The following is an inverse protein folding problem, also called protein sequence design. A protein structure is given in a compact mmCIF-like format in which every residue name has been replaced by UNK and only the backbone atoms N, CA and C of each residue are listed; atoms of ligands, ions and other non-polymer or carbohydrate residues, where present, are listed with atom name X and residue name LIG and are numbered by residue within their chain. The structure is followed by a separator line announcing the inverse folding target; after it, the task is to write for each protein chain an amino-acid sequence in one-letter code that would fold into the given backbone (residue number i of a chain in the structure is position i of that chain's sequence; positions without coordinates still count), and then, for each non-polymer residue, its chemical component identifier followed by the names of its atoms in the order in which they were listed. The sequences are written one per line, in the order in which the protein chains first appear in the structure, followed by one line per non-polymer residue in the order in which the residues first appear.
data_IF_091088255304
#
_entry.id   IF_091088255304
#
_cell.length_a   1.000
_cell.length_b   1.000
_cell.length_c   1.000
_cell.angle_alpha   90.00
_cell.angle_beta   90.00
_cell.angle_gamma   90.00
#
_symmetry.space_group_name_H-M   'P 1'
#
loop_
_entity.id
_entity.type
_entity.pdbx_description
1 polymer ?
#
# COMPACT_ATOMS: atom_id res chain seq x y z
N UNK A 1 6.98 5.15 9.74
CA UNK A 1 7.00 3.90 10.34
C UNK A 1 6.96 3.83 11.60
N UNK A 2 5.70 3.18 11.94
CA UNK A 2 5.39 3.34 13.47
C UNK A 2 4.82 1.70 13.55
N UNK A 3 4.75 1.23 15.20
CA UNK A 3 4.22 -0.31 15.82
C UNK A 3 2.96 -0.68 14.80
N UNK A 4 2.68 -1.41 14.47
CA UNK A 4 1.50 -2.10 13.95
C UNK A 4 1.39 -1.48 12.42
N UNK A 5 2.07 -0.67 11.74
CA UNK A 5 2.48 -0.27 10.77
C UNK A 5 2.08 -1.34 9.60
N UNK A 6 1.24 -1.80 8.68
CA UNK A 6 1.18 -2.77 7.42
C UNK A 6 2.53 -2.15 6.74
N UNK A 7 3.28 -3.29 5.88
CA UNK A 7 4.49 -2.84 5.26
C UNK A 7 4.32 -3.90 3.76
N UNK A 8 4.98 -3.98 2.97
CA UNK A 8 5.62 -4.69 1.98
C UNK A 8 6.75 -4.73 1.52
N UNK A 9 7.92 -5.62 1.55
CA UNK A 9 8.93 -5.74 1.38
C UNK A 9 9.02 -6.62 0.10
N UNK A 10 9.67 -6.14 -1.19
CA UNK A 10 9.92 -7.08 -2.53
C UNK A 10 10.19 -8.35 -2.67
N UNK A 11 11.50 -8.82 -1.57
CA UNK A 11 11.62 -10.30 -1.49
C UNK A 11 11.18 -10.62 -0.37
N UNK A 12 10.42 -10.37 0.61
CA UNK A 12 9.98 -10.86 1.81
C UNK A 12 8.53 -11.25 2.00
N UNK A 13 7.83 -9.82 0.98
CA UNK A 13 6.05 -10.08 1.27
C UNK A 13 5.54 -9.21 2.13
N UNK A 14 4.56 -9.10 2.97
CA UNK A 14 3.44 -8.39 3.74
C UNK A 14 4.05 -8.57 4.85
N UNK A 15 3.97 -7.65 5.61
CA UNK A 15 4.06 -7.99 7.23
C UNK A 15 3.50 -6.88 8.01
N UNK A 16 3.76 -6.33 9.19
CA UNK A 16 3.69 -6.00 10.31
C UNK A 16 4.62 -5.31 11.08
N UNK A 17 4.66 -4.43 11.50
CA UNK A 17 5.95 -3.41 12.15
C UNK A 17 5.59 -3.91 13.49
N UNK A 18 6.53 -4.95 14.69
CA UNK A 18 6.26 -4.96 15.68
C UNK A 18 6.66 -4.18 16.51
N UNK A 19 8.16 -3.79 15.75
CA UNK A 19 9.42 -2.87 16.27
C UNK A 19 10.13 -2.26 15.82
N UNK A 20 10.39 -0.62 16.30
CA UNK A 20 10.93 0.68 15.61
C UNK A 20 12.52 1.41 16.47
N UNK A 21 13.58 0.71 16.71
CA UNK A 21 14.23 1.15 17.42
C UNK A 21 15.78 0.71 17.60
N UNK A 22 16.69 1.34 18.49
CA UNK A 22 17.96 0.51 18.14
C UNK A 22 18.22 -0.32 18.93
N UNK A 23 19.11 -1.48 18.28
CA UNK A 23 19.64 -2.83 18.98
C UNK A 23 21.01 -3.16 19.48
N UNK A 24 21.30 -2.87 20.58
CA UNK A 24 22.66 -2.80 21.43
C UNK A 24 23.51 -3.61 20.49
N UNK A 25 25.07 -2.80 20.13
CA UNK A 25 26.08 -3.82 19.11
C UNK A 25 25.17 -3.66 17.85
N UNK A 26 24.07 -2.83 17.56
CA UNK A 26 24.17 -2.92 15.69
C UNK A 26 24.00 -1.18 15.51
N UNK A 27 24.53 -0.59 14.60
CA UNK A 27 24.01 0.45 14.41
C UNK A 27 23.03 1.03 13.74
N UNK A 28 22.50 2.07 14.15
CA UNK A 28 21.13 2.64 13.67
C UNK A 28 20.17 1.90 13.49
N UNK A 29 18.99 2.29 13.06
CA UNK A 29 17.32 2.23 13.32
C UNK A 29 17.08 0.86 12.83
N UNK A 30 17.07 -0.34 13.47
CA UNK A 30 16.25 -1.25 13.34
C UNK A 30 14.71 -1.37 13.47
N UNK A 31 13.85 -2.36 12.16
CA UNK A 31 12.79 -2.39 12.21
C UNK A 31 12.68 -3.89 12.35
N UNK A 32 11.36 -4.23 13.05
CA UNK A 32 11.32 -5.94 13.51
C UNK A 32 9.90 -5.59 12.88
N UNK A 33 9.58 -6.59 12.33
CA UNK A 33 8.75 -6.96 11.33
C UNK A 33 8.11 -8.28 11.59
N UNK A 34 7.14 -8.31 11.78
CA UNK A 34 6.60 -9.95 11.53
C UNK A 34 5.53 -10.16 10.08
N UNK A 35 5.87 -11.01 9.83
CA UNK A 35 5.29 -11.86 8.40
C UNK A 35 4.22 -12.30 8.52
N UNK A 36 3.26 -11.93 7.42
CA UNK A 36 2.09 -13.16 7.46
C UNK A 36 2.40 -14.31 6.74
N UNK A 37 3.38 -14.72 5.74
CA UNK A 37 4.14 -16.10 5.33
C UNK A 37 4.80 -16.48 6.24
N UNK A 38 5.02 -17.87 6.76
CA UNK A 38 5.74 -17.85 7.24
C UNK A 38 6.95 -18.39 7.06
N UNK A 39 7.49 -18.56 5.85
CA UNK A 39 8.09 -18.98 4.59
C UNK A 39 9.49 -17.36 4.45
N UNK A 40 8.72 -16.59 5.13
CA UNK A 40 9.63 -14.97 5.39
C UNK A 40 10.24 -14.55 5.97
N UNK A 41 9.73 -15.19 7.36
CA UNK A 41 10.83 -14.45 8.79
C UNK A 41 12.29 -15.76 8.72
N UNK A 42 13.04 -15.44 9.90
CA UNK A 42 14.25 -16.18 10.42
C UNK A 42 14.19 -16.48 11.97
N UNK A 43 13.41 -15.18 12.22
CA UNK A 43 13.50 -15.19 14.32
C UNK A 43 12.23 -15.33 14.52
N UNK A 44 12.06 -15.49 15.89
CA UNK A 44 10.52 -15.23 16.72
C UNK A 44 10.68 -13.83 17.60
N UNK A 45 11.58 -12.76 16.75
CA UNK A 45 11.77 -11.30 17.70
C UNK A 45 12.84 -11.20 18.65
N UNK A 46 13.60 -11.98 18.74
CA UNK A 46 14.95 -11.92 19.81
C UNK A 46 16.32 -11.68 19.16
N UNK A 47 17.51 -10.57 19.54
CA UNK A 47 18.18 -10.89 19.11
C UNK A 47 19.32 -10.91 20.02
N UNK A 48 20.35 -11.72 20.28
CA UNK A 48 21.27 -11.95 21.23
C UNK A 48 20.75 -12.20 22.91
N UNK A 49 19.81 -13.09 22.40
CA UNK A 49 19.18 -13.24 23.87
C UNK A 49 17.71 -12.66 24.71
N UNK A 50 17.98 -11.20 23.51
CA UNK A 50 16.95 -9.78 24.18
C UNK A 50 15.80 -9.95 23.24
N UNK A 51 14.86 -10.41 23.88
CA UNK A 51 13.07 -10.36 23.42
C UNK A 51 12.81 -8.80 22.94
N UNK A 52 12.32 -8.36 21.84
CA UNK A 52 12.03 -7.09 21.27
C UNK A 52 10.66 -7.20 21.12
N UNK A 53 10.25 -8.44 20.66
CA UNK A 53 8.78 -8.60 20.27
C UNK A 53 8.32 -9.97 20.77
N UNK A 54 6.91 -10.20 20.64
CA UNK A 54 6.73 -11.58 20.59
C UNK A 54 5.92 -11.42 19.11
N UNK A 55 5.87 -12.58 18.21
CA UNK A 55 5.52 -13.06 17.05
C UNK A 55 4.25 -14.24 17.56
N UNK A 56 3.37 -14.24 16.79
CA UNK A 56 2.12 -15.34 17.02
C UNK A 56 2.47 -16.54 16.07
N UNK A 57 3.38 -16.82 15.64
CA UNK A 57 3.44 -17.54 14.87
C UNK A 57 5.42 -17.59 14.89
N UNK A 58 6.54 -19.08 15.37
CA UNK A 58 7.68 -18.64 15.26
C UNK A 58 8.46 -19.00 14.20
N UNK A 59 9.34 -18.39 14.28
CA UNK A 59 10.27 -18.35 12.71
C UNK A 59 9.51 -16.89 11.44
N UNK A 60 8.65 -16.72 12.13
CA UNK A 60 7.95 -14.91 10.96
C UNK A 60 8.33 -14.18 11.21
N UNK A 61 9.55 -13.76 12.08
CA UNK A 61 9.89 -12.23 11.94
C UNK A 61 11.38 -12.22 11.37
N UNK A 62 11.60 -10.69 11.01
CA UNK A 62 13.00 -10.35 10.35
C UNK A 62 13.24 -8.72 11.22
N UNK A 63 14.09 -8.57 11.39
CA UNK A 63 14.67 -7.18 11.70
C UNK A 63 15.90 -6.57 10.43
N UNK A 64 15.04 -5.52 9.88
CA UNK A 64 15.80 -4.80 8.91
C UNK A 64 16.29 -3.32 9.09
N UNK A 65 16.84 -3.05 8.54
CA UNK A 65 17.52 -1.72 8.87
C UNK A 65 16.66 -0.88 8.43
N UNK A 66 16.33 0.27 8.81
CA UNK A 66 15.29 1.27 8.44
C UNK A 66 15.68 1.93 7.01
N UNK A 67 14.62 1.71 5.98
CA UNK A 67 15.16 1.90 4.59
C UNK A 67 13.78 2.22 3.56
N UNK A 68 14.01 2.54 2.89
CA UNK A 68 12.87 2.67 1.50
C UNK A 68 12.41 1.27 0.56
N UNK A 69 13.52 0.22 1.66
CA UNK A 69 12.60 -0.89 0.79
C UNK A 69 11.42 -1.51 1.79
N UNK A 70 11.43 -1.06 2.76
CA UNK A 70 10.48 -1.44 3.59
C UNK A 70 8.96 -0.43 3.54
N UNK A 71 8.19 -0.68 2.25
CA UNK A 71 7.19 0.15 1.63
C UNK A 71 5.69 0.40 2.77
N UNK A 72 5.52 1.47 3.04
CA UNK A 72 4.63 1.17 3.73
C UNK A 72 3.29 1.36 4.00
N UNK A 73 2.73 1.38 2.63
CA UNK A 73 2.01 2.20 1.61
C UNK A 73 1.82 3.45 1.24
N UNK A 74 0.74 3.99 0.58
CA UNK A 74 0.37 5.77 -0.15
C UNK A 74 -0.59 5.98 1.13
N UNK A 75 -0.69 7.66 1.48
CA UNK A 75 -1.88 8.02 1.92
C UNK A 75 -3.17 7.87 1.14
N UNK A 76 -3.80 7.95 2.02
CA UNK A 76 -5.50 7.48 0.94
C UNK A 76 -5.65 8.53 0.27
N UNK A 77 -5.19 9.70 0.12
CA UNK A 77 -5.59 10.69 -0.19
C UNK A 77 -4.20 10.73 -1.92
N UNK A 78 -3.43 9.97 -1.91
CA UNK A 78 -2.00 10.08 -2.76
C UNK A 78 -2.48 8.60 -3.62
N UNK A 79 -3.67 7.42 -3.04
CA UNK A 79 -4.33 6.45 -3.67
C UNK A 79 -4.60 6.98 -4.33
N UNK A 80 -6.13 7.76 -3.86
CA UNK A 80 -6.87 7.90 -4.77
C UNK A 80 -6.55 9.09 -5.82
N UNK A 81 -5.72 9.83 -5.70
CA UNK A 81 -4.95 10.96 -7.34
C UNK A 81 -4.35 10.01 -8.01
N UNK A 82 -3.51 9.20 -7.78
CA UNK A 82 -3.14 8.07 -8.05
C UNK A 82 -4.28 6.92 -9.12
N UNK A 83 -5.32 6.95 -8.68
CA UNK A 83 -6.06 6.19 -9.33
C UNK A 83 -7.13 6.91 -9.87
N UNK A 84 -7.72 7.89 -9.59
CA UNK A 84 -9.00 8.73 -10.14
C UNK A 84 -8.57 10.16 -10.49
N UNK A 85 -7.37 10.38 -10.58
CA UNK A 85 -6.93 12.12 -11.18
C UNK A 85 -5.81 11.73 -11.73
N UNK A 86 -5.08 10.26 -12.01
CA UNK A 86 -4.29 10.12 -13.58
C UNK A 86 -4.53 9.38 -14.88
N UNK A 87 -6.09 9.90 -14.78
CA UNK A 87 -6.97 9.61 -16.34
C UNK A 87 -7.87 10.54 -16.15
N UNK A 88 -7.63 11.84 -15.35
CA UNK A 88 -8.12 12.88 -16.07
C UNK A 88 -7.59 13.17 -17.41
N UNK A 89 -7.72 12.20 -18.59
CA UNK A 89 -7.59 13.15 -20.17
C UNK A 89 -8.76 14.14 -20.26
N UNK A 90 -7.38 15.26 -20.36
CA UNK A 90 -8.82 16.17 -20.36
C UNK A 90 -9.09 16.18 -20.96
N UNK A 91 -10.94 16.66 -21.26
CA UNK A 91 -11.81 16.69 -21.42
C UNK A 91 -11.62 17.98 -22.64
N UNK A 92 -11.11 17.71 -23.51
CA UNK A 92 -11.21 18.85 -24.42
C UNK A 92 -12.83 19.17 -24.91
N UNK A 93 -13.32 20.00 -24.91
CA UNK A 93 -14.77 20.11 -25.21
C UNK A 93 -14.73 19.16 -26.45
N UNK A 94 -14.20 18.97 -27.72
CA UNK A 94 -14.26 18.21 -28.85
C UNK A 94 -14.21 16.42 -28.59
N UNK A 95 -13.82 16.18 -27.49
CA UNK A 95 -13.84 14.56 -27.63
C UNK A 95 -15.42 14.18 -28.22
N UNK A 96 -15.04 13.14 -29.24
CA UNK A 96 -16.45 12.53 -29.82
C UNK A 96 -15.97 11.27 -29.33
N UNK A 97 -16.82 10.90 -28.48
CA UNK A 97 -16.83 9.31 -28.06
C UNK A 97 -17.81 8.72 -29.05
N UNK A 98 -16.37 7.11 -29.29
CA UNK A 98 -17.10 6.01 -30.31
C UNK A 98 -18.21 5.37 -30.21
N UNK A 99 -19.45 5.57 -31.35
CA UNK A 99 -20.31 5.22 -30.84
C UNK A 99 -20.63 3.87 -30.70
N UNK A 100 -19.53 3.12 -30.75
CA UNK A 100 -19.55 1.58 -30.64
C UNK A 100 -18.38 0.99 -29.26
N UNK A 101 -18.60 0.23 -29.18
CA UNK A 101 -17.03 -1.31 -28.49
C UNK A 101 -17.46 -2.31 -28.73
N UNK A 102 -16.94 -2.83 -30.08
CA UNK A 102 -17.03 -4.31 -30.21
C UNK A 102 -17.86 -4.17 -31.20
N UNK A 103 -18.68 -5.31 -31.64
CA UNK A 103 -19.47 -5.88 -32.73
C UNK A 103 -21.26 -5.61 -32.16
N UNK A 104 -21.16 -5.31 -30.72
CA UNK A 104 -22.35 -5.55 -30.38
C UNK A 104 -22.37 -4.21 -29.11
N UNK A 105 -21.85 -3.26 -28.97
CA UNK A 105 -21.98 -2.16 -27.48
C UNK A 105 -22.46 -0.71 -28.08
N UNK A 106 -23.09 -0.20 -27.78
CA UNK A 106 -23.20 1.51 -28.55
C UNK A 106 -23.33 2.02 -26.94
N UNK A 107 -22.65 3.17 -27.04
CA UNK A 107 -21.72 3.70 -26.10
C UNK A 107 -22.56 4.76 -25.47
N UNK A 108 -23.44 5.34 -24.45
CA UNK A 108 -24.19 6.37 -24.28
C UNK A 108 -23.44 7.47 -23.65
N UNK A 109 -23.14 8.36 -23.71
CA UNK A 109 -22.73 9.10 -22.84
C UNK A 109 -23.43 9.59 -21.61
N UNK A 110 -23.56 9.32 -20.76
CA UNK A 110 -24.60 9.82 -19.87
C UNK A 110 -23.92 10.85 -18.56
N UNK A 111 -23.59 12.18 -19.13
CA UNK A 111 -23.42 13.43 -18.40
C UNK A 111 -24.38 13.68 -17.67
N UNK A 112 -24.12 14.65 -16.96
CA UNK A 112 -24.78 15.33 -16.14
C UNK A 112 -25.96 16.39 -16.39
N UNK A 113 -26.17 16.62 -17.36
CA UNK A 113 -27.13 17.48 -18.20
C UNK A 113 -28.44 17.42 -17.82
N UNK A 114 -28.77 16.08 -16.95
CA UNK A 114 -30.35 15.92 -16.68
C UNK A 114 -30.93 16.57 -15.61
N UNK A 115 -29.59 17.21 -14.74
CA UNK A 115 -29.58 18.22 -13.11
C UNK A 115 -29.65 19.80 -13.92
N UNK A 116 -30.47 20.48 -14.88
CA UNK A 116 -30.79 21.45 -15.03
C UNK A 116 -31.90 21.58 -15.05
N UNK A 117 -32.89 22.21 -14.57
CA UNK A 117 -34.28 23.38 -14.79
C UNK A 117 -35.64 22.43 -14.61
N UNK A 118 -36.05 22.23 -13.45
CA UNK A 118 -36.76 21.89 -13.04
C UNK A 118 -37.23 23.89 -12.75
N UNK A 119 -37.89 24.51 -13.56
CA UNK A 119 -38.78 25.83 -13.48
C UNK A 119 -38.93 26.40 -14.97
N UNK A 120 -39.79 26.96 -14.88
CA UNK A 120 -41.46 27.25 -14.99
C UNK A 120 -42.32 26.57 -15.33
#
# INVERSE_FOLDING_TARGET
MYIGQRVKVKSKGVGTIRYVGPIPGQEGCWVGIEWDNKSSGKHSGTVNGTEYFKTKIQGTASFLKKSNKIATGIGILDAIKDKYCSEVSLYSENTVLPDKIGKHGKIFAVGFSMIKQKSK
#
